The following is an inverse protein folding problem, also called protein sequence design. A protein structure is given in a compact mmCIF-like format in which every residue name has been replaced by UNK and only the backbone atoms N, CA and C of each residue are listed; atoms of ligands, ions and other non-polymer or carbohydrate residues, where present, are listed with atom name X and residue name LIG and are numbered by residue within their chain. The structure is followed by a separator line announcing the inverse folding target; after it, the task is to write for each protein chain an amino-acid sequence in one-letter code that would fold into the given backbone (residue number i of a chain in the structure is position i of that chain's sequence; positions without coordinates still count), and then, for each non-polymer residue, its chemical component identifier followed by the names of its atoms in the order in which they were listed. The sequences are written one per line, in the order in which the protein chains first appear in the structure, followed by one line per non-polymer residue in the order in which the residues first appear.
data_IF_105494809141
#
_entry.id   IF_105494809141
#
_cell.length_a   1.000
_cell.length_b   1.000
_cell.length_c   1.000
_cell.angle_alpha   90.00
_cell.angle_beta   90.00
_cell.angle_gamma   90.00
#
_symmetry.space_group_name_H-M   'P 1'
#
loop_
_entity.id
_entity.type
_entity.pdbx_description
1 polymer ?
#
# COMPACT_ATOMS: atom_id res chain seq x y z
N UNK A 1 -21.17 0.87 -33.84
CA UNK A 1 -19.71 0.88 -33.20
C UNK A 1 -19.79 2.16 -32.95
N UNK A 2 -20.15 1.59 -31.29
CA UNK A 2 -20.02 2.43 -30.32
C UNK A 2 -18.48 2.94 -30.18
N UNK A 3 -18.23 3.91 -30.26
CA UNK A 3 -16.84 4.64 -29.96
C UNK A 3 -16.76 4.80 -28.47
N UNK A 4 -16.10 3.33 -27.64
CA UNK A 4 -15.39 3.70 -26.49
C UNK A 4 -14.42 4.97 -26.37
N UNK A 5 -15.29 6.02 -25.78
CA UNK A 5 -14.44 7.44 -25.46
C UNK A 5 -13.52 6.55 -24.65
N UNK A 6 -11.84 6.72 -25.03
CA UNK A 6 -10.82 6.51 -24.06
C UNK A 6 -10.77 7.51 -23.24
N UNK A 7 -11.26 6.83 -21.79
CA UNK A 7 -11.18 7.19 -20.54
C UNK A 7 -9.86 7.69 -20.27
N UNK A 8 -9.04 9.13 -20.62
CA UNK A 8 -7.87 9.51 -20.76
C UNK A 8 -7.19 9.88 -19.22
N UNK A 9 -7.96 9.88 -17.91
CA UNK A 9 -7.11 9.74 -16.75
C UNK A 9 -8.45 10.53 -15.66
N UNK A 10 -8.29 10.93 -14.56
CA UNK A 10 -8.57 11.14 -13.76
C UNK A 10 -8.04 12.65 -13.04
N UNK A 11 -9.05 13.65 -12.42
CA UNK A 11 -8.60 14.77 -12.13
C UNK A 11 -8.93 14.98 -10.64
N UNK A 12 -7.50 14.54 -9.21
CA UNK A 12 -7.38 14.65 -8.39
C UNK A 12 -7.82 15.65 -7.36
N UNK A 13 -8.64 16.66 -6.75
CA UNK A 13 -9.08 17.47 -5.88
C UNK A 13 -9.00 17.36 -4.50
N UNK A 14 -7.81 18.33 -4.52
CA UNK A 14 -7.01 18.60 -2.73
C UNK A 14 -8.47 18.52 -1.87
N UNK A 15 -7.81 18.26 -0.65
CA UNK A 15 -8.65 18.53 0.83
C UNK A 15 -8.95 19.78 0.95
N UNK A 16 -9.21 21.04 0.32
CA UNK A 16 -9.81 22.32 0.28
C UNK A 16 -9.43 23.34 -0.59
N UNK A 17 -10.03 24.12 -0.93
CA UNK A 17 -10.36 24.96 -1.52
C UNK A 17 -9.97 26.18 -1.18
N UNK A 18 -8.87 25.95 0.16
CA UNK A 18 -8.11 27.09 0.63
C UNK A 18 -6.87 26.68 0.89
N UNK A 19 -6.01 27.63 0.46
CA UNK A 19 -4.14 27.10 0.46
C UNK A 19 -3.72 27.12 1.29
N UNK A 20 -3.49 27.51 2.75
CA UNK A 20 -3.04 27.94 3.73
C UNK A 20 -3.45 26.42 4.21
N UNK A 21 -4.42 25.66 4.31
CA UNK A 21 -4.34 24.22 4.78
C UNK A 21 -3.92 23.43 4.01
N UNK A 22 -3.63 23.27 2.88
CA UNK A 22 -3.03 22.62 2.09
C UNK A 22 -0.96 22.48 1.92
N UNK A 23 -0.88 23.58 1.93
CA UNK A 23 0.46 24.13 2.36
C UNK A 23 1.00 23.23 3.74
N UNK A 24 -0.32 23.26 5.09
CA UNK A 24 0.26 22.96 5.98
C UNK A 24 0.23 21.19 6.20
N UNK A 25 -1.00 20.85 5.23
CA UNK A 25 -0.81 19.12 5.14
C UNK A 25 0.50 18.81 4.27
N UNK A 26 1.02 19.61 3.12
CA UNK A 26 2.31 19.34 1.99
C UNK A 26 3.49 19.17 2.91
N UNK A 27 3.55 19.99 3.83
CA UNK A 27 4.74 20.19 4.83
C UNK A 27 4.66 18.85 5.98
N UNK A 28 3.57 18.28 5.97
CA UNK A 28 3.39 17.60 7.19
C UNK A 28 3.97 16.21 6.46
N UNK A 29 3.29 16.13 5.36
CA UNK A 29 3.35 14.88 4.76
C UNK A 29 5.15 14.65 4.35
N UNK A 30 5.79 16.14 3.82
CA UNK A 30 7.07 16.18 3.80
C UNK A 30 8.28 15.75 4.55
N UNK A 31 7.60 15.89 6.13
CA UNK A 31 8.77 15.79 7.17
C UNK A 31 8.37 14.58 7.79
N UNK A 32 7.35 13.45 7.39
CA UNK A 32 6.47 12.08 7.72
C UNK A 32 7.48 11.55 6.61
N UNK A 33 7.44 12.02 5.11
CA UNK A 33 8.27 11.04 4.48
C UNK A 33 9.70 11.20 4.73
N UNK A 34 10.32 12.11 4.91
CA UNK A 34 11.66 12.15 5.03
C UNK A 34 11.84 11.21 6.28
N UNK A 35 11.34 11.19 7.92
CA UNK A 35 11.28 10.69 8.80
C UNK A 35 11.69 8.99 8.44
N UNK A 36 10.07 8.99 7.54
CA UNK A 36 10.23 7.51 7.69
C UNK A 36 11.47 6.66 6.42
N UNK A 37 11.28 7.71 5.91
CA UNK A 37 12.77 7.25 4.91
C UNK A 37 13.85 6.98 5.35
N UNK A 38 14.34 8.09 6.16
CA UNK A 38 15.44 7.59 6.72
C UNK A 38 15.64 6.89 7.61
N UNK A 39 14.53 6.23 8.55
CA UNK A 39 14.44 5.54 9.74
C UNK A 39 14.57 4.22 8.97
N UNK A 40 13.75 3.97 8.09
CA UNK A 40 13.46 2.27 6.93
C UNK A 40 14.90 2.07 6.22
N UNK A 41 15.26 3.21 5.46
CA UNK A 41 16.68 2.65 5.47
C UNK A 41 17.86 2.49 6.58
N UNK A 42 17.87 3.69 7.67
CA UNK A 42 18.26 3.20 8.81
C UNK A 42 18.45 1.85 9.49
N UNK A 43 16.90 1.07 9.72
CA UNK A 43 16.41 -0.24 9.97
C UNK A 43 17.21 -1.37 8.89
N UNK A 44 17.24 -1.56 7.30
CA UNK A 44 18.22 -1.65 6.57
C UNK A 44 19.48 -1.66 6.87
N UNK A 45 19.87 -0.50 7.14
CA UNK A 45 21.09 -0.79 7.03
C UNK A 45 21.63 -1.38 8.14
N UNK A 46 21.75 -0.94 9.53
CA UNK A 46 21.73 -1.84 10.92
C UNK A 46 21.57 -3.13 10.84
N UNK A 47 20.45 -3.68 10.30
CA UNK A 47 20.18 -4.69 10.44
C UNK A 47 20.92 -6.04 9.12
N UNK A 48 21.45 -5.28 8.34
CA UNK A 48 22.36 -5.82 7.69
C UNK A 48 23.66 -5.68 7.67
N UNK A 49 24.27 -4.57 8.44
CA UNK A 49 26.05 -4.19 9.19
C UNK A 49 26.16 -5.28 9.94
N UNK A 50 25.11 -5.61 11.00
CA UNK A 50 25.77 -6.35 12.44
C UNK A 50 25.30 -7.80 12.12
N UNK A 51 26.12 -8.76 12.22
CA UNK A 51 26.29 -10.07 11.81
C UNK A 51 26.21 -10.65 13.17
N UNK A 52 25.77 -9.79 14.40
CA UNK A 52 25.02 -10.72 15.59
C UNK A 52 23.67 -10.51 15.56
N UNK A 53 23.18 -9.63 14.97
CA UNK A 53 21.67 -9.44 14.58
C UNK A 53 20.74 -10.34 13.77
N UNK A 54 21.77 -11.53 13.42
CA UNK A 54 21.35 -12.49 12.76
C UNK A 54 20.16 -13.44 13.21
N UNK A 55 19.16 -12.59 13.60
CA UNK A 55 17.67 -13.51 13.87
C UNK A 55 16.99 -13.23 12.91
N UNK A 56 15.67 -14.38 12.98
CA UNK A 56 14.68 -14.52 11.89
C UNK A 56 13.88 -13.05 12.00
N UNK A 57 14.03 -12.50 13.14
CA UNK A 57 12.78 -11.34 13.45
C UNK A 57 13.72 -9.94 12.39
N UNK A 58 14.96 -9.91 12.54
CA UNK A 58 15.66 -8.92 12.37
C UNK A 58 15.69 -9.19 10.50
N UNK A 59 15.81 -10.37 9.95
CA UNK A 59 15.18 -10.59 8.45
C UNK A 59 14.22 -10.37 8.30
N UNK A 60 12.43 -10.24 8.60
CA UNK A 60 11.75 -9.87 8.53
C UNK A 60 11.62 -7.95 8.50
N UNK A 61 12.00 -7.78 9.02
CA UNK A 61 12.20 -6.11 9.62
C UNK A 61 13.00 -5.33 8.45
N UNK A 62 13.89 -6.22 7.97
CA UNK A 62 14.57 -5.42 6.24
C UNK A 62 13.33 -5.53 5.86
N UNK A 63 12.52 -6.54 5.64
CA UNK A 63 11.56 -6.88 4.13
C UNK A 63 10.34 -6.22 4.68
N UNK A 64 9.98 -5.87 6.21
CA UNK A 64 8.90 -4.89 6.36
C UNK A 64 9.64 -3.48 5.70
N UNK A 65 10.78 -2.66 6.56
CA UNK A 65 11.36 -1.56 5.81
C UNK A 65 11.49 -1.42 4.45
N UNK A 66 11.41 -2.11 4.27
CA UNK A 66 11.46 -2.31 2.03
C UNK A 66 10.14 -1.82 1.63
N UNK A 67 9.38 -2.40 2.58
CA UNK A 67 7.63 -2.52 2.16
C UNK A 67 7.37 -0.96 2.36
N UNK A 68 7.61 -0.67 3.25
CA UNK A 68 7.54 1.13 3.57
C UNK A 68 7.97 1.85 2.78
N UNK A 69 9.47 1.85 2.25
CA UNK A 69 9.98 2.55 1.78
C UNK A 69 8.84 2.36 0.41
N UNK A 70 8.92 1.74 -0.28
CA UNK A 70 8.11 1.28 -1.40
C UNK A 70 6.89 2.31 -1.14
N UNK A 71 5.90 1.67 -0.16
CA UNK A 71 4.48 2.26 0.03
C UNK A 71 4.67 4.21 0.06
N UNK A 72 5.80 4.88 0.59
CA UNK A 72 5.83 5.91 1.00
C UNK A 72 6.29 6.73 -0.17
N UNK A 73 7.24 5.86 -1.11
CA UNK A 73 7.08 6.22 -2.43
C UNK A 73 6.57 6.58 -3.13
N UNK A 74 5.78 5.60 -3.34
CA UNK A 74 4.56 5.45 -4.87
C UNK A 74 3.43 6.81 -3.78
N UNK A 75 3.06 6.70 -2.75
CA UNK A 75 1.89 7.55 -1.78
C UNK A 75 2.69 9.24 -1.95
N UNK A 76 3.74 9.53 -1.47
CA UNK A 76 3.97 10.63 -0.69
C UNK A 76 4.26 11.97 -2.17
N UNK A 77 5.11 11.41 -3.03
CA UNK A 77 5.88 12.10 -4.12
C UNK A 77 4.55 12.60 -4.91
N UNK A 78 3.48 11.72 -5.16
CA UNK A 78 2.31 12.06 -5.76
C UNK A 78 1.00 13.40 -4.87
N UNK A 79 1.36 12.92 -3.82
CA UNK A 79 0.75 13.96 -3.13
C UNK A 79 1.48 15.38 -3.36
N UNK A 80 2.54 15.53 -3.06
CA UNK A 80 3.80 16.75 -3.01
C UNK A 80 2.96 17.31 -4.48
N UNK A 81 3.45 16.18 -5.47
CA UNK A 81 3.62 16.83 -7.21
C UNK A 81 2.67 17.27 -7.36
N UNK A 82 0.92 17.05 -7.23
CA UNK A 82 -0.16 17.38 -7.01
C UNK A 82 -0.32 18.70 -6.67
N UNK A 83 0.10 19.08 -5.67
CA UNK A 83 0.17 20.68 -4.69
C UNK A 83 1.39 21.51 -5.39
N UNK A 84 2.12 21.01 -6.22
CA UNK A 84 3.14 22.17 -6.51
C UNK A 84 3.02 22.46 -8.03
N UNK A 85 2.03 21.38 -9.45
CA UNK A 85 2.05 21.50 -10.38
C UNK A 85 0.38 22.53 -10.70
N UNK A 86 -0.53 22.29 -9.61
CA UNK A 86 -1.81 22.78 -9.25
C UNK A 86 -2.81 21.92 -10.44
N UNK A 87 -2.26 20.78 -11.11
CA UNK A 87 -2.72 19.50 -11.78
C UNK A 87 -2.46 18.91 -11.54
N UNK A 88 -3.90 18.41 -10.85
CA UNK A 88 -4.04 16.97 -10.36
C UNK A 88 -4.69 15.99 -11.46
N UNK A 89 -4.08 16.10 -12.52
CA UNK A 89 -4.34 15.15 -13.86
C UNK A 89 -3.36 13.84 -13.50
N UNK A 90 -3.98 12.65 -13.56
CA UNK A 90 -3.52 11.41 -13.67
C UNK A 90 -3.99 10.21 -14.09
N UNK A 91 -2.95 10.00 -15.32
CA UNK A 91 -3.19 8.86 -15.98
C UNK A 91 -3.90 7.39 -15.90
N UNK A 92 -4.43 7.09 -16.66
CA UNK A 92 -5.16 5.83 -15.97
C UNK A 92 -4.21 4.79 -15.88
N UNK A 93 -3.41 4.87 -16.12
CA UNK A 93 -2.02 3.74 -16.01
C UNK A 93 -1.22 4.16 -14.96
N UNK A 94 -1.00 5.29 -14.55
CA UNK A 94 -1.03 5.64 -13.19
C UNK A 94 -1.51 5.47 -11.78
N UNK A 95 -2.85 5.91 -12.32
CA UNK A 95 -3.83 5.04 -11.26
C UNK A 95 -4.19 3.73 -11.26
N UNK A 96 -3.77 3.05 -12.05
CA UNK A 96 -3.29 1.64 -12.10
C UNK A 96 -2.77 1.02 -11.18
N UNK A 97 -1.38 1.53 -11.61
CA UNK A 97 -0.14 1.21 -10.82
C UNK A 97 -0.15 1.40 -9.47
N UNK A 98 -0.47 2.64 -9.00
CA UNK A 98 -0.61 3.94 -7.74
C UNK A 98 -1.44 2.56 -6.88
N UNK A 99 -2.56 2.30 -7.55
CA UNK A 99 -3.69 1.63 -6.67
C UNK A 99 -3.20 -0.26 -6.72
N UNK A 100 -2.63 -0.50 -7.23
CA UNK A 100 -1.66 -1.91 -7.39
C UNK A 100 -0.55 -2.09 -6.55
N UNK A 101 0.27 -1.00 -6.79
CA UNK A 101 1.40 -0.85 -5.70
C UNK A 101 0.64 -0.38 -3.93
N UNK A 102 -0.52 0.00 -3.61
CA UNK A 102 -1.13 0.32 -2.52
C UNK A 102 -1.43 -0.71 -2.22
N UNK A 103 -1.89 -1.71 -2.52
CA UNK A 103 -3.03 -2.97 -2.22
C UNK A 103 -2.22 -3.84 -2.17
N UNK A 104 -0.82 -4.04 -2.94
CA UNK A 104 0.43 -5.13 -2.85
C UNK A 104 1.52 -4.85 -1.80
N UNK A 105 1.58 -3.62 -1.29
CA UNK A 105 2.30 -3.15 -0.06
C UNK A 105 1.23 -3.34 1.38
N UNK A 106 0.74 -3.02 1.47
CA UNK A 106 -1.16 -3.22 2.77
C UNK A 106 -1.07 -4.85 3.02
N UNK A 107 -1.22 -5.38 1.76
CA UNK A 107 -1.06 -6.99 1.75
C UNK A 107 -0.32 -8.08 2.32
N UNK A 108 1.24 -7.17 2.13
CA UNK A 108 2.52 -7.70 2.12
C UNK A 108 2.67 -7.36 3.35
N UNK A 109 2.58 -6.27 3.97
CA UNK A 109 2.71 -5.87 5.44
C UNK A 109 1.89 -6.42 5.97
N UNK A 110 0.28 -6.45 6.26
CA UNK A 110 0.06 -7.43 7.38
C UNK A 110 0.23 -9.18 7.16
N UNK A 111 1.01 -9.58 6.36
CA UNK A 111 0.86 -10.63 6.10
C UNK A 111 2.74 -10.63 6.51
N UNK A 112 3.49 -10.03 6.70
CA UNK A 112 4.51 -10.17 7.14
C UNK A 112 5.12 -9.71 8.92
N UNK A 113 3.92 -8.79 9.45
CA UNK A 113 3.34 -8.54 10.74
C UNK A 113 3.11 -10.06 11.30
N UNK A 114 1.98 -10.67 10.54
CA UNK A 114 1.50 -12.07 10.84
C UNK A 114 2.49 -13.00 10.82
N UNK A 115 3.86 -12.89 10.44
CA UNK A 115 4.65 -14.22 10.11
C UNK A 115 5.46 -13.45 11.50
N UNK A 116 5.67 -12.13 11.58
CA UNK A 116 6.57 -11.67 12.84
C UNK A 116 5.65 -12.04 14.24
N UNK A 117 4.77 -11.62 14.62
CA UNK A 117 3.94 -12.02 15.32
C UNK A 117 4.00 -14.00 16.16
N UNK A 118 3.86 -14.58 14.61
CA UNK A 118 4.20 -16.37 14.62
C UNK A 118 5.62 -15.93 15.19
N UNK A 119 6.74 -15.94 14.57
CA UNK A 119 8.02 -16.14 15.12
C UNK A 119 7.89 -15.64 16.29
N UNK A 120 7.42 -14.81 17.11
CA UNK A 120 7.66 -14.23 18.77
C UNK A 120 6.32 -15.41 19.58
N UNK A 121 5.57 -15.94 19.18
CA UNK A 121 5.10 -16.81 19.55
C UNK A 121 5.70 -17.83 19.74
N UNK A 122 6.08 -18.42 18.85
CA UNK A 122 7.23 -19.55 18.73
C UNK A 122 8.49 -19.49 19.90
N UNK A 123 9.09 -18.03 19.66
CA UNK A 123 10.07 -17.81 20.38
C UNK A 123 9.49 -18.04 22.08
N UNK A 124 8.45 -17.29 22.38
CA UNK A 124 7.81 -17.67 23.84
C UNK A 124 6.93 -18.85 23.99
N UNK A 125 6.37 -19.39 23.41
CA UNK A 125 5.56 -20.78 23.68
C UNK A 125 6.44 -22.23 23.34
N UNK A 126 7.18 -21.88 22.67
CA UNK A 126 7.94 -23.51 22.02
C UNK A 126 9.58 -22.98 22.22
N UNK A 127 10.17 -22.62 22.87
CA UNK A 127 11.76 -21.99 22.67
C UNK A 127 12.75 -23.28 22.63
N UNK A 128 12.50 -25.03 23.42
CA UNK A 128 13.11 -25.44 22.79
C UNK A 128 12.72 -26.49 21.06
N UNK A 129 12.23 -25.88 20.71
CA UNK A 129 11.87 -26.13 18.95
C UNK A 129 12.01 -24.98 18.16
N UNK A 130 12.33 -23.45 18.72
CA UNK A 130 12.48 -22.60 17.74
C UNK A 130 13.30 -22.42 17.29
N UNK A 131 14.40 -22.92 16.95
CA UNK A 131 15.48 -23.03 16.13
C UNK A 131 15.27 -23.79 14.61
N UNK A 132 14.43 -25.18 15.21
CA UNK A 132 13.67 -25.76 14.55
C UNK A 132 12.79 -25.35 13.11
N UNK A 133 11.74 -24.65 14.14
CA UNK A 133 10.66 -24.57 13.06
C UNK A 133 10.62 -23.09 12.26
N UNK A 134 11.71 -22.09 13.08
CA UNK A 134 12.16 -20.63 12.50
C UNK A 134 13.58 -20.80 11.98
N UNK A 135 13.86 -22.00 11.54
CA UNK A 135 15.17 -21.85 10.32
C UNK A 135 14.96 -20.80 9.21
N UNK A 136 16.32 -20.25 8.27
CA UNK A 136 16.71 -19.35 7.16
C UNK A 136 15.41 -20.13 6.20
N UNK A 137 15.49 -21.13 6.16
CA UNK A 137 14.70 -21.56 5.05
C UNK A 137 13.64 -21.55 5.28
N UNK A 138 12.71 -21.15 6.09
CA UNK A 138 11.31 -21.38 6.74
C UNK A 138 11.02 -19.62 6.89
N UNK A 139 12.36 -18.86 7.38
CA UNK A 139 11.89 -17.49 7.19
C UNK A 139 12.23 -17.12 5.51
N UNK A 140 12.71 -17.64 4.60
CA UNK A 140 12.55 -17.30 3.22
C UNK A 140 11.26 -17.41 2.82
N UNK A 141 10.77 -18.96 2.95
CA UNK A 141 9.53 -19.73 2.66
C UNK A 141 8.33 -18.56 2.61
N UNK A 142 8.34 -18.03 4.21
CA UNK A 142 7.18 -17.17 4.87
C UNK A 142 7.64 -15.87 4.13
N UNK A 143 8.59 -14.98 3.69
CA UNK A 143 8.57 -13.89 2.98
C UNK A 143 8.02 -14.12 1.61
N UNK A 144 8.87 -15.60 1.37
CA UNK A 144 8.33 -15.50 -0.33
C UNK A 144 6.49 -15.44 -0.53
N UNK A 145 5.91 -16.34 0.72
CA UNK A 145 4.73 -16.56 0.41
C UNK A 145 3.93 -15.10 0.85
N UNK A 146 4.86 -13.90 1.85
CA UNK A 146 4.27 -12.70 2.23
C UNK A 146 3.89 -11.57 0.85
N UNK A 147 5.35 -12.24 -0.38
CA UNK A 147 5.35 -11.26 -1.14
C UNK A 147 4.13 -11.66 -2.48
N UNK A 148 4.40 -13.46 -2.39
CA UNK A 148 2.95 -14.12 -3.23
C UNK A 148 1.55 -13.33 -2.76
N UNK A 149 1.46 -13.91 -1.42
CA UNK A 149 -0.01 -12.91 -1.11
C UNK A 149 -0.58 -11.32 -1.36
N UNK A 150 0.47 -10.19 -1.20
CA UNK A 150 0.84 -9.35 -1.41
C UNK A 150 0.47 -8.86 -3.32
N UNK A 151 0.95 -10.13 -3.89
CA UNK A 151 0.68 -9.72 -5.76
C UNK A 151 -0.12 -10.12 -6.27
N UNK A 152 -0.81 -11.25 -5.23
CA UNK A 152 -2.07 -11.66 -5.77
C UNK A 152 -3.48 -11.38 -5.15
N UNK A 153 -3.45 -10.80 -4.03
CA UNK A 153 -4.39 -9.35 -3.73
C UNK A 153 -4.09 -8.41 -4.25
N UNK A 154 -3.56 -7.61 -4.51
CA UNK A 154 -2.81 -6.52 -5.19
C UNK A 154 -3.84 -6.85 -6.92
N UNK A 155 -3.04 -7.27 -7.70
CA UNK A 155 -3.71 -8.02 -8.61
C UNK A 155 -5.36 -8.04 -8.72
N UNK A 156 -5.71 -8.98 -7.50
CA UNK A 156 -7.53 -9.23 -7.87
C UNK A 156 -8.05 -8.29 -7.49
N UNK A 157 -7.63 -7.17 -6.58
CA UNK A 157 -8.59 -5.70 -5.87
C UNK A 157 -8.15 -5.10 -7.27
N UNK A 158 -7.30 -4.77 -7.80
CA UNK A 158 -6.85 -3.97 -8.97
C UNK A 158 -8.05 -4.13 -10.16
N UNK A 159 -7.70 -5.79 -10.53
CA UNK A 159 -8.27 -6.51 -11.26
C UNK A 159 -10.25 -6.08 -11.44
N UNK A 160 -10.54 -6.32 -10.32
CA UNK A 160 -11.72 -5.91 -9.60
C UNK A 160 -12.33 -4.60 -10.14
N UNK A 161 -11.43 -3.70 -9.29
CA UNK A 161 -11.71 -2.62 -9.39
C UNK A 161 -12.08 -1.97 -11.06
N UNK A 162 -11.08 -2.07 -11.65
CA UNK A 162 -10.98 -1.32 -13.06
C UNK A 162 -11.76 -2.23 -14.04
N UNK A 163 -12.58 -3.73 -13.73
CA UNK A 163 -13.39 -4.40 -14.39
C UNK A 163 -14.60 -3.79 -14.75
N UNK A 164 -14.95 -2.29 -13.64
CA UNK A 164 -16.36 -1.97 -13.19
C UNK A 164 -16.76 -0.96 -14.55
N UNK A 165 -17.67 -0.58 -14.86
CA UNK A 165 -17.67 0.67 -15.76
C UNK A 165 -17.59 2.03 -15.17
N UNK A 166 -16.86 2.88 -15.31
CA UNK A 166 -17.04 4.16 -14.94
C UNK A 166 -18.15 5.26 -15.62
N UNK A 167 -19.11 6.00 -15.30
CA UNK A 167 -20.00 6.64 -15.59
C UNK A 167 -19.79 8.30 -14.99
N UNK A 168 -19.32 8.23 -13.67
CA UNK A 168 -19.52 9.59 -13.53
C UNK A 168 -18.48 10.10 -13.93
N UNK A 169 -18.52 12.14 -13.59
CA UNK A 169 -17.68 12.93 -14.00
C UNK A 169 -16.12 12.52 -13.23
N UNK A 170 -15.02 11.98 -14.05
CA UNK A 170 -13.59 11.72 -13.88
C UNK A 170 -13.14 12.80 -12.38
N UNK A 171 -13.24 12.69 -11.54
CA UNK A 171 -13.02 13.72 -10.51
C UNK A 171 -13.05 13.49 -9.29
N UNK A 172 -12.28 12.99 -8.79
CA UNK A 172 -11.61 11.78 -7.77
C UNK A 172 -11.32 13.12 -6.27
N UNK A 173 -11.85 13.53 -5.24
CA UNK A 173 -11.67 14.20 -4.24
C UNK A 173 -10.37 13.98 -3.24
N UNK A 174 -9.47 12.82 -3.44
CA UNK A 174 -8.38 13.06 -2.69
C UNK A 174 -7.02 13.24 -3.73
N UNK A 175 -5.92 13.33 -2.93
CA UNK A 175 -4.71 13.27 -3.68
C UNK A 175 -3.85 12.28 -4.16
N UNK A 176 -4.25 11.16 -3.85
CA UNK A 176 -4.42 9.89 -4.87
C UNK A 176 -5.52 9.16 -5.01
N UNK A 177 -5.04 7.92 -6.06
CA UNK A 177 -6.30 7.33 -6.95
C UNK A 177 -6.39 6.16 -5.78
N UNK A 178 -7.55 6.90 -4.92
CA UNK A 178 -8.25 6.12 -4.10
C UNK A 178 -9.83 5.13 -4.83
N UNK A 179 -9.51 3.73 -3.96
CA UNK A 179 -10.43 2.30 -4.75
C UNK A 179 -11.91 2.85 -4.35
N UNK A 180 -12.33 3.35 -3.04
CA UNK A 180 -13.46 3.44 -2.42
C UNK A 180 -14.04 4.92 -3.54
N UNK A 181 -13.22 5.81 -3.61
CA UNK A 181 -13.28 7.03 -4.66
C UNK A 181 -13.97 6.29 -5.72
N UNK A 182 -12.95 5.79 -6.54
CA UNK A 182 -13.19 5.61 -8.12
C UNK A 182 -14.31 4.55 -7.98
N UNK A 183 -14.53 3.88 -6.90
CA UNK A 183 -15.90 3.04 -7.04
C UNK A 183 -17.39 3.62 -6.38
N UNK A 184 -17.21 4.68 -6.20
CA UNK A 184 -18.38 6.03 -5.99
C UNK A 184 -18.80 6.46 -7.35
N UNK A 185 -17.57 6.43 -8.38
CA UNK A 185 -18.12 6.78 -9.51
C UNK A 185 -18.31 6.08 -10.65
N UNK A 186 -18.92 4.88 -10.14
CA UNK A 186 -19.16 3.42 -10.87
C UNK A 186 -20.81 3.74 -11.01
N UNK A 187 -21.27 3.03 -12.32
CA UNK A 187 -22.67 3.50 -12.91
C UNK A 187 -23.91 2.14 -11.87
N UNK A 188 -22.90 1.01 -11.22
CA UNK A 188 -23.85 -0.30 -10.92
C UNK A 188 -23.84 -0.18 -9.21
N UNK A 189 -24.70 0.35 -8.44
CA UNK A 189 -25.16 0.02 -7.17
C UNK A 189 -24.75 -1.17 -6.68
N UNK A 190 -24.85 -2.45 -6.91
CA UNK A 190 -25.18 -3.43 -6.26
C UNK A 190 -23.64 -4.06 -6.57
N UNK A 191 -22.95 -4.05 -6.99
CA UNK A 191 -21.32 -3.89 -7.10
C UNK A 191 -20.47 -2.95 -6.58
N UNK A 192 -21.22 -1.62 -6.15
CA UNK A 192 -20.43 -0.75 -4.99
C UNK A 192 -20.61 -1.63 -3.61
N UNK A 193 -21.91 -2.44 -3.36
CA UNK A 193 -22.17 -2.98 -2.34
C UNK A 193 -21.32 -4.14 -2.12
N UNK A 194 -21.28 -4.78 -2.63
CA UNK A 194 -20.14 -5.85 -3.12
C UNK A 194 -18.79 -5.62 -2.84
N UNK A 195 -18.14 -4.89 -3.19
CA UNK A 195 -16.65 -4.25 -3.33
C UNK A 195 -16.44 -3.57 -1.91
N UNK A 196 -17.81 -2.88 -1.26
CA UNK A 196 -18.01 -2.23 -0.11
C UNK A 196 -17.66 -3.11 1.17
N UNK A 197 -18.46 -4.31 1.37
CA UNK A 197 -17.83 -5.12 1.86
C UNK A 197 -16.62 -6.26 1.56
N UNK A 198 -16.13 -6.02 0.52
CA UNK A 198 -14.70 -6.78 0.58
C UNK A 198 -13.62 -5.57 1.03
N UNK A 199 -13.66 -4.37 0.60
CA UNK A 199 -12.81 -3.38 1.07
C UNK A 199 -13.18 -3.12 2.92
N UNK A 200 -14.65 -3.34 3.53
CA UNK A 200 -14.56 -3.31 5.02
C UNK A 200 -13.91 -4.73 5.59
N UNK A 201 -14.42 -5.66 4.90
CA UNK A 201 -13.34 -6.93 5.12
C UNK A 201 -12.35 -6.99 5.13
N UNK A 202 -11.45 -6.71 3.88
CA UNK A 202 -10.16 -5.93 3.91
C UNK A 202 -9.90 -5.29 5.29
N UNK A 203 -10.32 -3.99 5.37
CA UNK A 203 -10.70 -3.22 6.68
C UNK A 203 -10.11 -3.63 8.03
N UNK A 204 -11.20 -4.83 8.22
CA UNK A 204 -11.58 -5.39 9.50
C UNK A 204 -10.17 -6.18 9.31
N UNK A 205 -9.33 -6.84 8.42
CA UNK A 205 -8.59 -7.54 8.51
C UNK A 205 -7.13 -6.37 8.93
N UNK A 206 -7.36 -5.32 8.90
CA UNK A 206 -6.59 -4.00 9.32
C UNK A 206 -6.61 -3.57 10.51
N UNK A 207 -7.96 -4.20 11.31
CA UNK A 207 -7.90 -3.96 12.66
C UNK A 207 -7.86 -4.66 14.03
#
# INVERSE_FOLDING_TARGET
MSNFTTMSGFLLMGFSGKPEIEMLFAALFLVLYIVALVGNILIITTTSMDHSLSSPMYFFLKHLSFLDLCYICVMVPRSICNYFMHNGYISLWECILQCLAFTLCGCAEMALLTVMSYDRYVAICLPLRYEVIMDISTCVHGVLAVWASGILGGVMHTAATFSIHFCGANIIHQFFCDVPQLLKLSCSNEYVDAMDYFATYVDEMFK
#
